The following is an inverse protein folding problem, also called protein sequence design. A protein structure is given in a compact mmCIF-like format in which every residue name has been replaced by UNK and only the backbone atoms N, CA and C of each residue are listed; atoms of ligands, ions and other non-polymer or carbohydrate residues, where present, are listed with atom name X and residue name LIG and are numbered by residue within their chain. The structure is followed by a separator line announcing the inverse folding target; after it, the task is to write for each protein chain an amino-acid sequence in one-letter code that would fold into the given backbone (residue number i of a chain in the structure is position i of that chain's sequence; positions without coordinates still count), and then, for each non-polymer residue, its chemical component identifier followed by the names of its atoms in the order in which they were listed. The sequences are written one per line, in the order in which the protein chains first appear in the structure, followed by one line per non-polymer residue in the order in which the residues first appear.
data_IF_802576284691
#
_entry.id   IF_802576284691
#
_cell.length_a   1.000
_cell.length_b   1.000
_cell.length_c   1.000
_cell.angle_alpha   90.00
_cell.angle_beta   90.00
_cell.angle_gamma   90.00
#
_symmetry.space_group_name_H-M   'P 1'
#
loop_
_entity.id
_entity.type
_entity.pdbx_description
1 polymer ?
#
# COMPACT_ATOMS: atom_id res chain seq x y z
N UNK A 1 -5.73 -10.31 3.82
CA UNK A 1 -5.31 -10.44 5.35
C UNK A 1 -5.20 -11.93 5.72
N UNK A 2 -4.24 -12.92 5.53
CA UNK A 2 -4.70 -14.11 6.35
C UNK A 2 -3.82 -14.35 7.45
N UNK A 3 -4.85 -15.16 8.36
CA UNK A 3 -4.32 -14.84 9.98
C UNK A 3 -3.80 -16.63 9.58
N UNK A 4 -2.73 -17.17 10.21
CA UNK A 4 -1.78 -18.19 10.66
C UNK A 4 -1.89 -18.12 11.91
N UNK A 5 -2.07 -19.37 12.52
CA UNK A 5 -2.03 -19.21 14.51
C UNK A 5 -2.56 -18.29 15.31
N UNK A 6 -3.44 -17.00 14.21
CA UNK A 6 -4.10 -15.93 15.19
C UNK A 6 -2.59 -14.63 14.71
N UNK A 7 -1.79 -14.93 14.28
CA UNK A 7 -1.02 -13.83 13.30
C UNK A 7 -0.85 -13.50 12.28
N UNK A 8 -0.92 -12.39 11.90
CA UNK A 8 -0.83 -11.52 9.74
C UNK A 8 0.78 -12.03 9.84
N UNK A 9 0.96 -12.76 8.61
CA UNK A 9 2.25 -12.87 7.99
C UNK A 9 1.95 -12.74 6.61
N UNK A 10 3.49 -11.96 5.71
CA UNK A 10 3.11 -12.17 4.80
C UNK A 10 3.57 -13.68 3.78
N UNK A 11 2.82 -13.26 2.90
CA UNK A 11 2.70 -14.69 1.48
C UNK A 11 3.26 -13.63 0.41
N UNK A 12 3.49 -14.82 -0.49
CA UNK A 12 3.42 -14.77 -2.08
C UNK A 12 2.79 -15.71 -3.03
N UNK A 13 2.46 -15.32 -4.10
CA UNK A 13 2.10 -16.13 -5.05
C UNK A 13 3.16 -15.81 -6.42
N UNK A 14 3.24 -16.34 -7.28
CA UNK A 14 4.16 -15.78 -8.82
C UNK A 14 2.52 -15.60 -9.96
N UNK A 15 2.34 -14.75 -10.53
CA UNK A 15 0.87 -14.44 -11.44
C UNK A 15 2.10 -15.27 -12.65
N UNK A 16 1.14 -15.36 -13.41
CA UNK A 16 1.33 -16.20 -14.81
C UNK A 16 1.68 -14.65 -16.15
N UNK A 17 2.69 -15.14 -16.69
CA UNK A 17 3.09 -14.61 -17.81
C UNK A 17 2.60 -13.21 -18.18
N UNK A 18 1.53 -13.49 -18.59
CA UNK A 18 -0.09 -12.57 -18.84
C UNK A 18 -0.19 -11.58 -17.66
N UNK A 19 0.27 -11.71 -16.55
CA UNK A 19 0.04 -11.28 -15.23
C UNK A 19 -1.86 -10.93 -15.27
N UNK A 20 -2.71 -11.81 -15.69
CA UNK A 20 -3.80 -11.92 -15.37
C UNK A 20 -4.34 -13.22 -14.34
N UNK A 21 -3.56 -13.65 -14.19
CA UNK A 21 -4.06 -14.73 -12.91
C UNK A 21 -3.12 -15.37 -12.07
N UNK A 22 -3.09 -15.85 -11.04
CA UNK A 22 -2.01 -16.39 -9.94
C UNK A 22 -1.67 -17.64 -10.55
N UNK A 23 -0.19 -17.89 -10.47
CA UNK A 23 -0.04 -19.79 -11.17
C UNK A 23 -0.28 -20.44 -9.79
N UNK A 24 -0.65 -20.32 -9.21
CA UNK A 24 -1.29 -21.41 -7.92
C UNK A 24 -1.62 -20.42 -6.69
N UNK A 25 -1.96 -21.42 -5.54
CA UNK A 25 -2.26 -21.03 -4.14
C UNK A 25 -1.45 -20.24 -3.39
N UNK A 26 -1.89 -18.73 -3.05
CA UNK A 26 -0.50 -18.26 -1.80
C UNK A 26 0.27 -18.79 -0.67
N UNK A 27 1.38 -18.91 -1.28
CA UNK A 27 2.30 -19.47 0.32
C UNK A 27 2.66 -18.36 1.30
N UNK A 28 3.25 -18.75 2.43
CA UNK A 28 3.81 -17.84 3.44
C UNK A 28 5.37 -17.66 2.63
N UNK A 29 6.06 -16.24 2.53
CA UNK A 29 7.11 -15.92 2.70
C UNK A 29 7.51 -15.70 3.99
N UNK A 30 7.10 -14.84 4.61
CA UNK A 30 7.92 -14.68 6.51
C UNK A 30 7.01 -14.23 7.55
N UNK A 31 7.34 -14.48 8.49
CA UNK A 31 6.66 -14.50 9.85
C UNK A 31 8.01 -14.07 10.71
N UNK A 32 8.06 -13.14 11.54
CA UNK A 32 9.38 -13.09 12.35
C UNK A 32 9.08 -14.03 13.61
N UNK A 33 10.30 -14.00 13.87
CA UNK A 33 10.89 -15.29 15.13
C UNK A 33 10.37 -15.25 16.34
N UNK A 34 10.14 -14.26 16.39
CA UNK A 34 9.08 -13.85 17.73
C UNK A 34 7.72 -13.79 17.83
N UNK A 35 6.78 -14.78 16.67
CA UNK A 35 5.80 -15.43 16.28
C UNK A 35 4.62 -14.18 16.25
N UNK A 36 4.97 -13.37 16.18
CA UNK A 36 4.26 -11.68 16.27
C UNK A 36 3.97 -11.82 14.87
N UNK A 37 2.53 -10.73 14.67
CA UNK A 37 1.90 -10.06 13.36
C UNK A 37 3.23 -9.08 12.71
N UNK A 38 3.32 -9.36 11.34
CA UNK A 38 3.87 -8.81 10.18
C UNK A 38 3.09 -8.34 9.20
N UNK A 39 2.90 -7.04 8.83
CA UNK A 39 2.39 -6.41 7.34
C UNK A 39 3.08 -5.77 6.31
N UNK A 40 2.74 -5.37 5.28
CA UNK A 40 3.03 -4.10 4.53
C UNK A 40 4.36 -4.80 3.93
N UNK A 41 4.92 -5.78 3.60
CA UNK A 41 6.11 -6.34 3.45
C UNK A 41 6.66 -5.68 1.92
N UNK A 42 7.05 -5.30 1.61
CA UNK A 42 8.12 -4.33 0.73
C UNK A 42 9.48 -4.80 0.13
N UNK A 43 9.75 -5.69 -1.17
CA UNK A 43 10.92 -6.07 -1.00
C UNK A 43 12.40 -5.00 -2.28
N UNK A 44 12.73 -5.19 -1.62
CA UNK A 44 14.21 -4.49 -2.87
C UNK A 44 15.55 -5.42 -2.84
N UNK A 45 16.36 -5.55 -4.37
CA UNK A 45 17.28 -6.07 -4.25
C UNK A 45 18.68 -5.89 -4.22
N UNK A 46 19.65 -5.84 -4.02
CA UNK A 46 20.68 -5.24 -3.75
C UNK A 46 22.14 -6.17 -3.44
N UNK A 47 22.86 -6.35 -4.28
CA UNK A 47 24.47 -7.01 -4.21
C UNK A 47 24.29 -8.22 -4.05
N UNK A 48 23.41 -8.98 -4.28
CA UNK A 48 22.66 -10.31 -4.23
C UNK A 48 22.04 -10.97 -3.21
N UNK A 49 21.59 -9.60 -2.34
CA UNK A 49 20.77 -9.94 -1.31
C UNK A 49 19.24 -8.88 -1.67
N UNK A 50 18.22 -9.72 -1.39
CA UNK A 50 16.92 -9.54 -1.19
C UNK A 50 16.74 -8.69 0.23
N UNK A 51 16.11 -7.59 0.15
CA UNK A 51 15.75 -6.71 1.38
C UNK A 51 14.29 -6.37 1.86
N UNK A 52 13.67 -6.99 2.51
CA UNK A 52 12.01 -6.84 3.10
C UNK A 52 11.89 -5.98 3.70
N UNK A 53 11.32 -4.55 4.00
CA UNK A 53 10.84 -3.81 4.70
C UNK A 53 8.95 -3.85 5.30
N UNK A 54 9.19 -4.44 6.30
CA UNK A 54 8.59 -4.91 6.72
C UNK A 54 7.35 -4.16 7.90
N UNK A 55 6.02 -4.12 8.38
CA UNK A 55 5.34 -3.39 9.78
C UNK A 55 5.50 -4.17 11.20
N UNK A 56 5.82 -3.45 12.03
CA UNK A 56 5.62 -5.01 13.05
C UNK A 56 4.09 -4.46 13.59
N UNK A 57 3.42 -5.80 14.11
CA UNK A 57 2.18 -5.63 14.59
C UNK A 57 2.03 -6.26 16.06
N UNK A 58 1.30 -5.68 16.79
CA UNK A 58 1.14 -6.20 18.32
C UNK A 58 2.52 -6.13 19.00
N UNK A 59 4.01 -5.60 18.69
CA UNK A 59 5.04 -5.93 19.52
C UNK A 59 5.97 -4.50 18.98
N UNK A 60 5.52 -3.32 18.44
CA UNK A 60 6.07 -1.99 18.26
C UNK A 60 5.14 -1.91 16.92
N UNK A 61 5.26 -0.43 16.63
CA UNK A 61 4.72 0.01 14.94
C UNK A 61 5.50 0.62 14.32
N UNK A 62 6.73 0.17 14.15
CA UNK A 62 7.68 0.74 13.21
C UNK A 62 8.07 -0.35 11.84
N UNK A 63 8.61 0.09 10.85
CA UNK A 63 9.70 -0.48 10.04
C UNK A 63 10.80 -1.22 10.45
N UNK A 64 10.87 -2.57 10.12
CA UNK A 64 12.18 -3.49 10.58
C UNK A 64 12.70 -4.10 9.17
N UNK A 65 13.48 -4.51 9.09
CA UNK A 65 14.08 -5.43 7.99
C UNK A 65 14.29 -6.81 7.90
N UNK A 66 14.10 -7.67 6.96
CA UNK A 66 14.52 -8.93 7.10
C UNK A 66 15.19 -8.90 5.99
N UNK A 67 16.25 -9.71 5.46
CA UNK A 67 17.58 -9.98 4.73
C UNK A 67 17.82 -11.40 4.13
N UNK A 68 17.65 -12.00 2.90
CA UNK A 68 17.55 -13.41 2.43
C UNK A 68 18.30 -12.93 1.41
N UNK A 69 19.15 -14.48 0.85
CA UNK A 69 19.53 -14.38 -0.53
C UNK A 69 18.63 -15.18 -1.43
N UNK A 70 17.82 -16.19 -1.06
CA UNK A 70 16.32 -16.91 -1.71
C UNK A 70 15.59 -16.34 -1.31
N UNK A 71 14.15 -15.57 -1.77
CA UNK A 71 13.11 -15.26 -1.69
C UNK A 71 12.14 -16.63 -0.91
N UNK A 72 11.75 -17.40 -1.58
CA UNK A 72 11.40 -18.58 -1.15
C UNK A 72 11.99 -19.74 -0.36
N UNK A 73 13.14 -19.50 0.18
CA UNK A 73 13.91 -20.49 1.03
C UNK A 73 13.14 -20.85 2.39
N UNK A 74 12.60 -19.54 2.84
CA UNK A 74 11.90 -19.34 4.24
C UNK A 74 13.24 -19.08 4.73
N UNK A 75 14.49 -18.91 4.55
CA UNK A 75 15.30 -18.36 5.82
C UNK A 75 15.65 -17.18 5.32
N UNK A 76 15.10 -16.50 6.80
CA UNK A 76 15.33 -14.50 7.04
C UNK A 76 15.91 -13.83 7.53
N UNK A 77 17.23 -13.57 7.84
CA UNK A 77 17.84 -12.84 8.98
C UNK A 77 17.22 -11.61 9.25
N UNK A 78 16.69 -11.19 10.14
CA UNK A 78 15.79 -9.99 10.93
C UNK A 78 16.84 -9.44 11.34
N UNK A 79 16.45 -7.64 11.44
CA UNK A 79 17.41 -6.82 12.07
C UNK A 79 16.87 -6.24 12.80
N UNK A 80 17.20 -5.88 14.34
CA UNK A 80 16.47 -5.54 15.41
C UNK A 80 16.09 -4.33 14.97
N UNK A 81 16.62 -3.13 14.42
CA UNK A 81 16.76 -2.05 14.35
C UNK A 81 15.24 -1.56 13.94
N UNK A 82 14.70 -0.39 14.36
CA UNK A 82 13.55 0.41 13.13
C UNK A 82 14.38 1.66 12.17
N UNK A 83 13.94 1.06 11.01
CA UNK A 83 14.24 2.11 10.41
C UNK A 83 13.74 3.34 9.85
N UNK A 84 12.66 3.24 10.64
CA UNK A 84 12.12 4.77 10.02
C UNK A 84 12.63 5.66 11.53
N UNK A 85 13.15 7.24 10.51
CA UNK A 85 13.64 8.71 10.88
C UNK A 85 12.40 9.22 12.20
N UNK A 86 10.92 8.89 12.96
CA UNK A 86 10.37 9.63 13.37
C UNK A 86 10.58 8.63 14.42
N UNK A 87 9.50 8.94 15.70
CA UNK A 87 9.22 8.44 16.30
C UNK A 87 7.63 7.79 16.93
N UNK A 88 6.93 8.46 15.93
CA UNK A 88 5.41 8.31 15.76
C UNK A 88 5.10 6.67 15.40
N UNK A 89 4.26 6.06 15.32
CA UNK A 89 4.02 4.85 14.49
C UNK A 89 4.04 5.16 12.98
N UNK A 90 4.65 4.31 12.61
CA UNK A 90 4.09 4.05 10.77
C UNK A 90 4.17 3.19 9.72
N UNK A 91 3.59 2.96 8.78
CA UNK A 91 3.09 1.55 7.94
C UNK A 91 3.73 2.10 6.54
N UNK A 92 3.33 0.84 5.85
CA UNK A 92 3.23 1.03 4.31
C UNK A 92 4.42 1.61 3.81
N UNK A 93 5.72 0.51 4.20
CA UNK A 93 7.29 0.61 3.60
C UNK A 93 7.04 0.74 1.92
N UNK A 94 7.34 1.22 0.99
CA UNK A 94 7.75 1.39 0.00
C UNK A 94 9.32 1.98 -0.34
N UNK A 95 9.92 0.88 -0.90
CA UNK A 95 11.44 1.22 -1.19
C UNK A 95 11.62 1.20 -2.43
N UNK A 96 12.40 2.20 -2.86
CA UNK A 96 12.80 1.98 -4.47
C UNK A 96 13.90 2.90 -5.02
N UNK A 97 14.97 2.33 -6.05
CA UNK A 97 16.33 2.30 -6.68
C UNK A 97 16.01 3.97 -7.19
N UNK A 98 16.68 4.97 -7.25
CA UNK A 98 16.39 5.91 -7.75
C UNK A 98 16.96 5.32 -9.58
N UNK A 99 16.38 5.75 -10.51
CA UNK A 99 17.26 5.85 -12.23
C UNK A 99 18.34 6.28 -12.14
N UNK A 100 19.59 5.19 -12.31
CA UNK A 100 20.91 6.52 -12.61
C UNK A 100 21.60 7.04 -11.70
N UNK A 101 21.03 6.39 -10.25
CA UNK A 101 22.27 6.54 -9.20
C UNK A 101 21.78 5.41 -8.16
N UNK A 102 23.31 5.27 -7.23
CA UNK A 102 23.37 4.45 -5.95
C UNK A 102 22.45 4.59 -5.22
N UNK A 103 21.63 4.66 -5.28
CA UNK A 103 20.52 5.22 -4.08
C UNK A 103 19.00 4.87 -4.45
N UNK A 104 18.53 4.72 -2.98
CA UNK A 104 17.65 3.46 -2.54
C UNK A 104 16.71 4.87 -2.02
N UNK A 105 15.71 5.35 -1.94
CA UNK A 105 14.62 6.00 -1.75
C UNK A 105 13.67 4.90 -0.12
N UNK A 106 13.53 5.00 0.89
CA UNK A 106 12.44 4.09 1.50
C UNK A 106 11.32 5.34 2.13
N UNK A 107 10.24 5.39 1.70
CA UNK A 107 8.97 6.02 1.91
C UNK A 107 8.08 5.28 2.72
N UNK A 108 7.49 5.69 3.81
CA UNK A 108 6.65 5.11 4.45
C UNK A 108 5.49 6.41 5.47
N UNK A 109 4.26 5.64 5.30
CA UNK A 109 2.76 6.79 6.03
C UNK A 109 3.36 6.45 7.54
N UNK A 110 3.36 7.90 7.63
CA UNK A 110 2.87 8.41 9.46
C UNK A 110 1.77 8.67 9.31
N UNK A 111 1.07 7.56 9.61
CA UNK A 111 -0.41 7.60 9.39
C UNK A 111 -1.12 8.70 10.26
N UNK A 112 -1.10 8.56 11.77
CA UNK A 112 -1.57 9.62 12.47
C UNK A 112 -0.90 10.84 12.24
N UNK A 113 -0.33 11.51 11.64
CA UNK A 113 0.38 12.56 11.09
C UNK A 113 -0.81 13.32 9.35
N UNK A 114 -1.16 11.89 9.01
CA UNK A 114 -1.77 12.31 7.41
C UNK A 114 -0.87 12.46 7.11
N UNK A 115 0.68 12.16 6.83
CA UNK A 115 1.84 12.20 5.48
C UNK A 115 2.43 11.40 5.64
N UNK A 116 3.52 11.32 4.60
CA UNK A 116 4.36 10.70 4.48
C UNK A 116 5.70 11.06 4.73
N UNK A 117 6.70 10.56 5.53
CA UNK A 117 8.15 10.36 5.35
C UNK A 117 8.98 9.86 4.41
N UNK A 118 10.17 10.49 3.73
CA UNK A 118 10.85 10.17 2.66
C UNK A 118 12.66 9.70 3.52
N UNK A 119 13.07 8.94 3.16
CA UNK A 119 14.35 8.88 3.43
C UNK A 119 14.97 8.22 2.18
N UNK A 120 16.24 8.49 2.17
CA UNK A 120 17.61 8.59 1.34
C UNK A 120 18.54 7.53 2.03
N UNK A 121 19.47 6.07 1.44
CA UNK A 121 20.01 5.50 1.39
C UNK A 121 20.84 4.63 0.31
N UNK A 122 22.22 4.41 0.48
CA UNK A 122 22.76 4.01 -0.20
C UNK A 122 23.57 2.29 -0.07
N UNK A 123 23.14 2.29 1.48
CA UNK A 123 23.22 0.73 1.76
C UNK A 123 21.88 0.39 2.55
N UNK A 124 21.23 0.90 2.36
CA UNK A 124 19.80 -0.12 2.70
C UNK A 124 20.00 -0.17 4.66
N UNK A 125 20.96 0.58 5.18
CA UNK A 125 21.01 0.42 6.95
C UNK A 125 20.53 1.65 7.33
N UNK A 126 21.56 2.67 6.57
CA UNK A 126 21.30 4.26 7.48
C UNK A 126 20.59 4.73 6.48
N UNK A 127 20.03 5.33 7.24
CA UNK A 127 18.69 6.59 6.31
C UNK A 127 19.00 7.96 7.05
N UNK A 128 18.48 8.62 5.58
CA UNK A 128 18.91 9.97 5.77
C UNK A 128 17.38 10.44 5.76
N UNK A 129 16.60 11.90 6.49
CA UNK A 129 15.20 12.28 6.06
C UNK A 129 15.82 13.22 4.99
N UNK A 130 14.54 13.17 3.85
CA UNK A 130 14.58 14.08 2.81
C UNK A 130 13.04 14.81 2.69
N UNK A 131 12.73 15.13 3.33
CA UNK A 131 11.18 15.35 3.21
C UNK A 131 11.22 16.67 2.68
N UNK A 132 11.68 17.34 2.95
CA UNK A 132 11.89 18.91 2.29
C UNK A 132 12.21 19.06 0.70
N UNK A 133 13.03 17.67 -0.04
CA UNK A 133 13.76 17.33 -1.39
C UNK A 133 12.16 17.24 -2.16
N UNK A 134 11.37 16.58 -1.39
CA UNK A 134 10.13 15.54 -2.30
C UNK A 134 9.13 16.37 -2.17
N UNK A 135 7.74 16.90 -3.30
CA UNK A 135 6.90 17.66 -3.57
C UNK A 135 6.15 16.61 -3.89
N UNK A 136 4.87 16.17 -3.17
CA UNK A 136 3.51 15.43 -3.57
C UNK A 136 2.14 16.60 -3.79
N UNK A 137 1.73 16.46 -4.83
CA UNK A 137 0.41 17.37 -4.62
C UNK A 137 -1.00 16.30 -4.44
N UNK A 138 -0.51 14.97 -3.41
CA UNK A 138 -1.65 14.56 -3.08
C UNK A 138 -1.02 13.84 -1.76
N UNK A 139 -2.33 13.52 -1.07
CA UNK A 139 -1.80 12.59 0.05
C UNK A 139 -2.14 11.01 0.31
N UNK A 140 -1.28 10.23 -0.31
CA UNK A 140 -1.70 9.00 -0.55
C UNK A 140 -1.63 8.25 0.71
N UNK A 141 -2.34 7.18 0.95
CA UNK A 141 -2.19 6.17 2.29
C UNK A 141 -1.53 4.77 1.27
N UNK A 142 -0.27 4.08 1.73
CA UNK A 142 0.20 3.19 1.37
C UNK A 142 0.11 3.38 0.03
N UNK A 143 1.46 2.66 -0.86
CA UNK A 143 1.78 2.83 -2.33
C UNK A 143 3.05 2.31 -2.67
N UNK A 144 3.63 1.82 -3.54
CA UNK A 144 4.44 1.37 -4.21
C UNK A 144 5.11 1.83 -5.50
N UNK A 145 6.08 2.12 -5.60
CA UNK A 145 6.96 2.60 -6.92
C UNK A 145 8.03 1.89 -8.21
N UNK A 146 7.58 1.52 -9.10
CA UNK A 146 8.18 0.74 -9.52
C UNK A 146 8.86 1.54 -11.00
N UNK A 147 9.99 0.91 -11.44
CA UNK A 147 10.39 1.58 -13.18
C UNK A 147 9.53 1.19 -13.78
N UNK A 148 9.44 2.24 -14.70
CA UNK A 148 8.74 1.73 -15.94
C UNK A 148 9.47 1.90 -17.48
N UNK A 149 8.93 1.02 -18.14
CA UNK A 149 9.89 1.39 -19.61
C UNK A 149 9.09 2.67 -20.44
N UNK A 150 9.79 3.26 -21.31
CA UNK A 150 8.69 4.33 -22.53
C UNK A 150 7.69 3.71 -23.00
N UNK A 151 7.68 2.50 -23.19
CA UNK A 151 7.16 1.32 -24.71
C UNK A 151 5.57 0.83 -23.34
N UNK A 152 5.92 0.64 -22.06
CA UNK A 152 4.92 0.30 -21.04
C UNK A 152 4.45 1.58 -20.68
N UNK A 153 4.52 2.90 -20.57
CA UNK A 153 4.64 4.21 -20.47
C UNK A 153 3.72 4.85 -21.73
N UNK A 154 3.59 4.47 -22.88
CA UNK A 154 3.13 4.22 -23.51
C UNK A 154 1.92 3.62 -23.99
N UNK A 155 1.96 2.29 -23.54
CA UNK A 155 0.71 1.37 -23.22
C UNK A 155 -0.23 2.07 -22.83
N UNK A 156 0.55 2.19 -21.21
CA UNK A 156 -0.83 2.50 -20.25
C UNK A 156 -1.21 3.92 -20.92
N UNK A 157 -0.95 5.01 -21.38
CA UNK A 157 -1.17 6.20 -22.14
C UNK A 157 -1.91 6.22 -22.58
N UNK A 158 -1.48 5.58 -23.90
CA UNK A 158 -2.59 4.86 -24.77
C UNK A 158 -3.81 3.77 -24.35
N UNK A 159 -4.14 3.42 -23.45
CA UNK A 159 -5.28 2.35 -23.30
C UNK A 159 -6.06 3.39 -22.05
N UNK A 160 -5.45 4.30 -21.19
CA UNK A 160 -5.96 4.87 -20.17
C UNK A 160 -5.61 6.34 -20.66
N UNK A 161 -5.39 7.04 -21.30
CA UNK A 161 -5.08 8.85 -21.69
C UNK A 161 -3.76 9.23 -20.98
N UNK A 162 -3.22 10.44 -21.30
CA UNK A 162 -1.91 11.01 -21.10
C UNK A 162 -2.92 11.56 -20.15
N UNK A 163 -2.11 11.62 -18.61
CA UNK A 163 -2.24 12.01 -17.25
C UNK A 163 -2.85 13.64 -17.59
N UNK A 164 -3.56 14.37 -16.73
CA UNK A 164 -3.89 15.72 -17.14
C UNK A 164 -2.43 16.46 -16.94
N UNK A 165 -2.09 17.63 -18.09
CA UNK A 165 -1.22 18.37 -17.90
C UNK A 165 -1.58 19.25 -16.49
N UNK A 166 -0.05 19.04 -15.56
CA UNK A 166 -0.35 19.55 -14.11
C UNK A 166 -1.03 20.96 -13.88
N UNK A 167 -1.72 21.28 -14.97
CA UNK A 167 -2.61 22.94 -13.89
C UNK A 167 -4.26 22.52 -14.21
N UNK A 168 -4.55 21.06 -14.29
CA UNK A 168 -6.09 21.03 -14.00
C UNK A 168 -6.21 19.48 -13.61
N UNK A 169 -5.28 19.47 -12.52
CA UNK A 169 -5.62 18.05 -11.49
C UNK A 169 -6.81 18.24 -10.81
N UNK A 170 -7.62 17.31 -10.69
CA UNK A 170 -8.39 17.56 -9.55
C UNK A 170 -7.17 17.59 -8.37
N UNK A 171 -8.31 18.40 -7.62
CA UNK A 171 -7.84 18.65 -5.82
C UNK A 171 -7.68 17.66 -5.40
N UNK A 172 -6.21 17.14 -4.90
CA UNK A 172 -6.23 16.45 -3.97
C UNK A 172 -6.23 17.33 -2.20
N UNK A 173 -7.24 16.54 -1.37
CA UNK A 173 -8.11 15.04 -1.53
C UNK A 173 -8.90 15.35 -2.18
N UNK A 174 -9.41 14.52 -2.99
CA UNK A 174 -10.78 14.04 -4.26
C UNK A 174 -11.65 13.88 -3.82
N UNK A 175 -11.71 13.62 -2.19
CA UNK A 175 -12.76 13.06 -1.55
C UNK A 175 -12.78 13.97 -0.19
N UNK A 176 -13.57 14.46 0.41
CA UNK A 176 -13.48 15.03 1.69
C UNK A 176 -13.55 13.90 2.98
N UNK A 177 -12.39 13.93 4.52
CA UNK A 177 -12.56 12.98 5.21
C UNK A 177 -11.37 11.90 4.73
N UNK A 178 -11.58 10.84 5.52
CA UNK A 178 -10.80 9.55 5.77
C UNK A 178 -11.28 8.53 4.66
N UNK A 179 -10.27 8.31 3.83
CA UNK A 179 -10.87 7.29 3.00
C UNK A 179 -9.64 6.26 2.35
N UNK A 180 -8.97 5.54 3.13
CA UNK A 180 -7.69 4.52 3.72
C UNK A 180 -8.40 3.39 2.53
N UNK A 181 -7.29 2.63 1.10
CA UNK A 181 -7.42 1.23 0.77
C UNK A 181 -8.68 1.63 -0.07
N UNK A 182 -8.56 3.08 -0.96
CA UNK A 182 -9.39 3.13 -2.34
C UNK A 182 -9.24 2.03 -3.27
N UNK A 183 -10.19 1.38 -3.58
CA UNK A 183 -10.47 0.48 -4.67
C UNK A 183 -11.11 1.98 -6.04
N UNK A 184 -10.60 1.63 -6.92
CA UNK A 184 -11.25 2.19 -8.34
C UNK A 184 -11.61 1.60 -9.04
N UNK A 185 -12.71 1.69 -10.07
CA UNK A 185 -13.82 0.95 -11.14
C UNK A 185 -14.66 1.73 -11.84
N UNK A 186 -14.15 1.25 -13.14
CA UNK A 186 -15.11 1.97 -14.16
C UNK A 186 -15.92 0.97 -15.05
N UNK A 187 -17.21 1.61 -14.85
CA UNK A 187 -18.40 0.95 -15.54
C UNK A 187 -18.36 1.23 -16.83
N UNK A 188 -18.36 0.34 -17.20
CA UNK A 188 -19.06 0.44 -18.92
C UNK A 188 -20.50 0.71 -19.07
N UNK A 189 -21.22 -0.06 -18.21
CA UNK A 189 -22.79 0.46 -18.42
C UNK A 189 -22.75 1.59 -18.11
N UNK A 190 -22.48 2.49 -16.57
CA UNK A 190 -22.57 3.39 -16.52
C UNK A 190 -22.01 4.54 -17.03
N UNK A 191 -21.01 4.56 -17.63
CA UNK A 191 -19.87 5.43 -18.37
C UNK A 191 -18.79 6.55 -17.19
N UNK A 192 -19.25 5.91 -15.61
CA UNK A 192 -18.88 6.71 -14.22
C UNK A 192 -17.45 5.51 -14.04
N UNK A 193 -16.68 6.28 -13.08
CA UNK A 193 -15.98 5.87 -12.10
C UNK A 193 -16.23 5.89 -10.86
N UNK A 194 -16.13 4.25 -10.34
CA UNK A 194 -16.65 4.37 -8.74
C UNK A 194 -15.51 4.44 -7.59
N UNK A 195 -15.54 4.87 -6.69
CA UNK A 195 -14.36 4.81 -5.31
C UNK A 195 -15.45 3.84 -4.70
N UNK A 196 -14.63 3.20 -3.84
CA UNK A 196 -14.98 2.03 -2.41
C UNK A 196 -13.80 2.24 -2.17
N UNK A 197 -13.97 2.10 -0.71
CA UNK A 197 -13.11 2.72 0.25
C UNK A 197 -13.28 2.25 2.01
N UNK A 198 -12.22 2.06 2.83
CA UNK A 198 -12.52 2.06 3.92
C UNK A 198 -13.08 2.71 4.60
N UNK A 199 -13.47 2.95 5.63
CA UNK A 199 -14.62 4.37 6.30
C UNK A 199 -13.53 4.36 7.29
N UNK A 200 -12.69 4.94 7.74
CA UNK A 200 -11.78 5.09 8.79
C UNK A 200 -12.35 6.72 9.67
N UNK A 201 -11.60 7.06 11.05
CA UNK A 201 -12.22 7.77 11.47
C UNK A 201 -13.43 7.29 12.86
N UNK A 202 -13.21 5.70 13.04
CA UNK A 202 -14.30 5.90 13.84
C UNK A 202 -12.82 5.01 15.11
N UNK A 203 -13.95 5.02 16.09
CA UNK A 203 -12.72 4.19 17.61
C UNK A 203 -12.46 3.19 17.50
N UNK A 204 -11.46 2.96 17.37
CA UNK A 204 -10.88 1.23 18.08
C UNK A 204 -10.42 0.88 16.31
N UNK A 205 -10.40 1.28 14.96
CA UNK A 205 -9.74 1.39 13.46
C UNK A 205 -10.41 0.88 12.90
N UNK A 206 -12.18 0.64 13.33
CA UNK A 206 -13.28 -0.38 12.61
C UNK A 206 -14.18 0.60 12.34
N UNK A 207 -14.76 0.43 10.94
CA UNK A 207 -15.77 0.87 10.41
C UNK A 207 -16.58 -0.28 9.89
N UNK A 208 -17.51 0.16 10.02
CA UNK A 208 -18.99 -1.05 9.94
C UNK A 208 -19.83 -1.02 8.91
N UNK A 209 -19.45 -0.12 8.16
CA UNK A 209 -19.51 0.34 6.32
C UNK A 209 -18.72 0.72 5.42
N UNK A 210 -18.79 0.14 4.18
CA UNK A 210 -18.75 0.78 2.99
C UNK A 210 -19.11 1.91 2.29
N UNK A 211 -18.59 3.16 1.54
CA UNK A 211 -19.18 3.90 0.67
C UNK A 211 -18.74 3.77 -0.53
N UNK A 212 -19.58 4.61 -1.14
CA UNK A 212 -19.59 4.47 -2.80
C UNK A 212 -19.42 6.28 -3.37
N UNK A 213 -18.42 6.63 -3.78
CA UNK A 213 -18.62 7.61 -4.58
C UNK A 213 -18.43 7.61 -6.41
N UNK A 214 -19.42 8.44 -7.07
CA UNK A 214 -19.14 8.11 -8.66
C UNK A 214 -18.25 9.74 -9.27
N UNK A 215 -17.99 9.72 -10.12
CA UNK A 215 -17.72 10.42 -11.56
C UNK A 215 -17.64 10.30 -12.45
N UNK A 216 -17.95 11.05 -13.05
CA UNK A 216 -18.14 10.93 -14.96
C UNK A 216 -17.08 11.88 -15.40
N UNK A 217 -15.91 12.34 -14.38
CA UNK A 217 -14.75 13.67 -15.11
C UNK A 217 -13.53 13.24 -14.02
N UNK A 218 -13.86 12.52 -13.14
CA UNK A 218 -12.50 11.84 -11.90
C UNK A 218 -12.24 13.71 -11.21
N UNK A 219 -12.64 14.15 -11.29
CA UNK A 219 -13.00 15.65 -10.79
C UNK A 219 -13.89 15.77 -9.67
N UNK A 220 -15.09 15.87 -10.01
CA UNK A 220 -16.74 16.16 -9.04
C UNK A 220 -16.78 14.54 -9.06
N UNK A 221 -17.19 14.00 -7.22
CA UNK A 221 -17.50 13.01 -6.96
C UNK A 221 -18.88 13.25 -5.98
N UNK A 222 -19.83 12.73 -6.40
CA UNK A 222 -21.12 12.36 -5.97
C UNK A 222 -21.31 11.28 -5.05
N UNK A 223 -21.61 11.50 -3.70
CA UNK A 223 -21.55 10.21 -2.82
C UNK A 223 -22.79 9.06 -3.25
N UNK A 224 -22.85 8.08 -3.70
CA UNK A 224 -23.58 7.43 -3.62
C UNK A 224 -24.72 6.71 -2.98
N UNK A 225 -23.83 6.38 -1.41
CA UNK A 225 -24.90 5.77 -0.69
C UNK A 225 -23.21 4.53 0.17
N UNK A 226 -23.92 4.04 1.31
CA UNK A 226 -23.70 2.95 1.88
C UNK A 226 -24.08 1.78 1.03
N UNK A 227 -22.44 0.65 0.22
CA UNK A 227 -22.39 -0.32 -0.30
C UNK A 227 -22.87 -1.26 0.75
N UNK A 228 -22.19 -1.74 1.47
CA UNK A 228 -22.63 -3.06 2.10
C UNK A 228 -22.27 -2.69 4.11
N UNK A 229 -23.13 -2.54 4.68
CA UNK A 229 -23.18 -2.24 6.29
C UNK A 229 -23.06 -4.14 6.68
N UNK A 230 -21.64 -3.81 7.67
CA UNK A 230 -21.27 -5.24 8.24
C UNK A 230 -22.14 -5.32 9.26
N UNK A 231 -23.26 -4.87 9.93
CA UNK A 231 -24.31 -4.82 10.92
C UNK A 231 -25.35 -5.20 10.68
N UNK A 232 -25.36 -5.28 8.90
CA UNK A 232 -26.84 -5.54 8.17
C UNK A 232 -27.06 -6.92 8.48
N UNK A 233 -28.60 -7.55 7.67
CA UNK A 233 -28.57 -8.67 7.29
C UNK A 233 -28.47 -9.18 6.22
N UNK A 234 -27.58 -8.38 5.45
CA UNK A 234 -26.91 -9.03 4.41
C UNK A 234 -25.69 -9.87 4.58
N UNK A 235 -24.89 -9.52 5.66
CA UNK A 235 -23.76 -10.27 6.12
C UNK A 235 -24.10 -10.68 7.49
N UNK A 236 -24.58 -11.51 7.69
CA UNK A 236 -24.91 -12.05 9.23
C UNK A 236 -23.85 -12.15 9.56
N UNK A 237 -22.38 -12.97 9.42
CA UNK A 237 -21.23 -13.30 9.59
C UNK A 237 -20.21 -12.05 10.12
N UNK A 238 -20.63 -11.14 9.89
CA UNK A 238 -19.41 -10.11 9.62
C UNK A 238 -20.25 -8.85 11.29
N UNK A 239 -19.25 -8.09 11.76
CA UNK A 239 -20.11 -7.17 13.03
C UNK A 239 -18.91 -6.54 12.77
N UNK A 240 -18.01 -5.95 12.31
CA UNK A 240 -17.40 -4.56 11.82
C UNK A 240 -16.18 -4.68 11.32
N UNK A 241 -14.96 -3.88 11.13
CA UNK A 241 -13.84 -4.26 10.87
C UNK A 241 -13.84 -4.16 9.22
N UNK A 242 -14.87 -3.59 8.45
CA UNK A 242 -14.50 -3.14 7.54
C UNK A 242 -13.44 -2.22 6.62
N UNK A 243 -12.52 -3.35 5.85
CA UNK A 243 -11.63 -2.62 5.89
C UNK A 243 -10.98 -2.95 4.20
N UNK A 244 -10.44 -2.12 3.63
CA UNK A 244 -10.23 -2.58 1.57
C UNK A 244 -10.77 -3.18 0.91
N UNK A 245 -11.90 -2.17 0.68
CA UNK A 245 -12.86 -3.39 -0.36
C UNK A 245 -12.24 -3.81 -1.49
N UNK A 246 -12.58 -4.60 -2.37
CA UNK A 246 -12.16 -4.95 -3.45
C UNK A 246 -13.29 -5.34 -3.92
N UNK A 247 -13.06 -5.00 -5.62
CA UNK A 247 -14.50 -5.47 -6.68
C UNK A 247 -14.24 -5.45 -8.04
#
# INVERSE_FOLDING_TARGET
MLHVNGADIIYYAYANEEFTDLEGEPKPLFLPKNGKSCIDGDIVYKDGVYHMFYKTEGHGNGIKVATTKSLTSGQWEEQDDYKQQTKDAVEGAGTFKLIGQDKYILMYDVYMRGKYQFTETTDLKNFKVIDNDVKMNFHPRHGTIIPITRAELKRITDKWGKPAELGELPQNPILPGFHADPEILFSKQTGKYYIYSTTDGQPGWGGWYFTVYSSSNLKDWDYEGVMLDARSTQVPWANGNTWAPCI
#
